data_IF_766800513190
#
_entry.id   IF_766800513190
#
_cell.length_a   1.000
_cell.length_b   1.000
_cell.length_c   1.000
_cell.angle_alpha   90.00
_cell.angle_beta   90.00
_cell.angle_gamma   90.00
#
_symmetry.space_group_name_H-M   'P 1'
#
loop_
_entity.id
_entity.type
_entity.pdbx_description
1 polymer ?
#
# COMPACT_ATOMS: atom_id res chain seq x y z
N UNK A 1 14.88 -13.57 73.08
CA UNK A 1 15.92 -12.53 72.10
C UNK A 1 15.09 -11.50 72.09
N UNK A 2 15.78 -10.25 72.20
CA UNK A 2 15.36 -8.89 71.88
C UNK A 2 15.73 -8.93 70.60
N UNK A 3 15.35 -8.22 69.42
CA UNK A 3 14.54 -6.72 69.20
C UNK A 3 13.15 -6.06 68.54
N UNK A 4 12.63 -5.53 68.26
CA UNK A 4 12.39 -4.28 68.51
C UNK A 4 12.92 -3.84 67.04
N UNK A 5 12.07 -2.40 66.58
CA UNK A 5 11.04 -1.62 67.23
C UNK A 5 10.50 -0.31 66.17
N UNK A 6 9.34 -0.34 65.69
CA UNK A 6 8.83 1.16 65.19
C UNK A 6 7.83 1.27 64.26
N UNK A 7 6.89 1.88 64.50
CA UNK A 7 5.92 2.36 63.20
C UNK A 7 5.34 3.86 63.38
N UNK A 8 4.50 4.45 62.87
CA UNK A 8 4.01 5.09 61.84
C UNK A 8 4.22 6.84 61.73
N UNK A 9 3.71 7.42 60.83
CA UNK A 9 2.77 8.91 60.95
C UNK A 9 2.99 9.77 60.01
N UNK A 10 2.07 9.60 58.50
CA UNK A 10 1.06 10.65 58.34
C UNK A 10 0.86 12.47 58.63
N UNK A 11 0.44 12.64 57.75
CA UNK A 11 0.28 14.38 57.48
C UNK A 11 1.08 15.56 56.88
N UNK A 12 1.16 17.12 56.57
CA UNK A 12 -0.28 17.52 55.91
C UNK A 12 0.00 18.17 54.92
N UNK A 13 -0.85 18.83 54.30
CA UNK A 13 -0.94 20.05 53.57
C UNK A 13 0.00 21.11 53.74
N UNK A 14 0.14 22.16 52.13
CA UNK A 14 0.28 23.29 52.03
C UNK A 14 0.78 23.71 50.36
N UNK A 15 -0.06 24.48 50.62
CA UNK A 15 -0.05 25.25 49.06
C UNK A 15 0.59 26.57 49.08
N UNK A 16 1.04 26.66 47.66
CA UNK A 16 1.89 28.27 47.74
C UNK A 16 1.54 28.68 45.74
N UNK A 17 1.52 30.32 45.76
CA UNK A 17 0.78 30.68 45.06
C UNK A 17 1.79 31.46 43.77
N UNK A 18 1.68 32.03 42.74
CA UNK A 18 2.39 33.48 41.97
C UNK A 18 3.20 33.58 41.93
N UNK A 19 4.31 33.41 40.40
CA UNK A 19 4.22 35.04 40.43
C UNK A 19 4.97 35.05 38.83
N UNK A 20 4.24 36.12 37.69
CA UNK A 20 4.57 36.95 36.79
C UNK A 20 5.80 37.62 36.70
N UNK A 21 7.04 37.91 35.92
CA UNK A 21 7.82 38.79 35.62
C UNK A 21 7.85 38.18 33.51
N UNK A 22 7.15 39.61 33.13
CA UNK A 22 7.92 39.69 31.89
C UNK A 22 8.91 40.47 31.26
N UNK A 23 9.72 40.30 29.50
CA UNK A 23 10.31 41.76 29.07
C UNK A 23 12.10 41.31 29.36
N UNK A 24 12.60 41.55 27.99
CA UNK A 24 13.98 41.32 28.15
C UNK A 24 14.89 40.55 26.45
N UNK A 25 14.26 41.61 25.48
CA UNK A 25 15.29 40.93 24.69
C UNK A 25 16.59 42.08 24.17
N UNK A 26 17.75 41.68 23.66
CA UNK A 26 18.93 42.75 22.53
C UNK A 26 19.68 41.75 22.07
N UNK A 27 19.77 41.10 21.15
CA UNK A 27 20.81 41.45 19.99
C UNK A 27 22.07 42.51 20.53
N UNK A 28 23.17 41.57 20.21
CA UNK A 28 23.65 40.57 18.72
C UNK A 28 24.26 39.83 19.17
N UNK A 29 25.03 38.89 18.50
CA UNK A 29 24.68 38.24 17.33
C UNK A 29 25.36 37.67 16.04
N UNK A 30 25.89 36.59 16.36
CA UNK A 30 27.09 36.39 14.83
C UNK A 30 26.69 34.84 14.72
N UNK A 31 27.26 34.08 13.27
CA UNK A 31 27.15 32.39 12.70
C UNK A 31 25.42 31.62 12.69
N UNK A 32 25.18 32.26 11.70
CA UNK A 32 23.88 31.20 11.47
C UNK A 32 24.90 29.82 11.11
N UNK A 33 24.45 28.72 11.43
CA UNK A 33 25.17 27.55 10.92
C UNK A 33 23.65 26.64 10.37
N UNK A 34 22.97 26.83 9.45
CA UNK A 34 21.85 26.65 9.13
C UNK A 34 22.18 24.88 8.37
N UNK A 35 22.19 24.18 9.33
CA UNK A 35 22.54 22.54 8.98
C UNK A 35 20.79 22.17 8.63
N UNK A 36 20.23 21.78 7.76
CA UNK A 36 20.01 20.91 6.83
C UNK A 36 18.60 20.64 7.06
N UNK A 37 17.15 20.92 7.39
CA UNK A 37 16.03 20.31 7.15
C UNK A 37 16.11 18.68 6.28
N UNK A 38 16.48 17.52 6.71
CA UNK A 38 17.30 16.41 5.56
C UNK A 38 16.80 14.79 6.28
N UNK A 39 15.98 15.04 7.43
CA UNK A 39 14.93 13.67 7.19
C UNK A 39 14.23 12.55 5.99
N UNK A 40 14.61 12.66 5.64
CA UNK A 40 14.15 11.98 4.12
C UNK A 40 13.49 10.52 5.17
N UNK A 41 12.54 10.31 4.99
CA UNK A 41 11.78 9.44 5.85
C UNK A 41 12.47 7.83 4.93
N UNK A 42 13.64 7.52 5.62
CA UNK A 42 14.00 6.00 4.73
C UNK A 42 13.20 5.05 5.25
N UNK A 43 12.20 4.85 4.52
CA UNK A 43 11.26 3.48 4.34
C UNK A 43 11.96 2.26 4.88
N UNK A 44 11.28 1.94 6.26
CA UNK A 44 11.77 0.56 6.57
C UNK A 44 12.02 -0.74 5.77
N UNK A 45 13.37 -1.04 5.14
CA UNK A 45 13.66 -2.37 4.58
C UNK A 45 13.09 -3.59 4.75
N UNK A 46 11.62 -3.05 4.35
CA UNK A 46 11.33 -4.51 4.34
C UNK A 46 11.87 -5.81 3.77
N UNK A 47 11.73 -6.98 4.35
CA UNK A 47 12.41 -8.14 3.86
C UNK A 47 12.10 -8.54 2.54
N UNK A 48 12.77 -9.37 1.87
CA UNK A 48 12.09 -10.00 0.87
C UNK A 48 11.52 -11.58 0.62
N UNK A 49 10.23 -12.42 0.76
CA UNK A 49 9.97 -13.21 0.67
C UNK A 49 9.89 -14.21 -0.38
N UNK A 50 9.87 -13.91 -1.34
CA UNK A 50 10.45 -14.61 -2.78
C UNK A 50 9.89 -13.58 -4.08
N UNK A 51 10.11 -14.16 -5.37
CA UNK A 51 9.87 -13.75 -6.83
C UNK A 51 8.63 -14.23 -7.50
N UNK A 52 7.82 -13.58 -7.89
CA UNK A 52 6.57 -13.55 -8.81
C UNK A 52 6.39 -13.38 -9.88
N UNK A 53 6.28 -14.17 -10.84
CA UNK A 53 5.44 -13.59 -12.40
C UNK A 53 6.81 -14.53 -13.32
N UNK A 54 7.65 -14.97 -12.59
CA UNK A 54 8.56 -16.13 -13.91
C UNK A 54 7.87 -17.50 -13.70
N UNK A 55 8.03 -18.52 -14.94
CA UNK A 55 7.72 -19.61 -15.10
C UNK A 55 7.65 -20.11 -13.55
N UNK A 56 6.83 -21.42 -13.32
CA UNK A 56 6.81 -22.03 -12.12
C UNK A 56 6.49 -21.06 -10.83
N UNK A 57 6.63 -20.30 -10.78
CA UNK A 57 5.95 -19.36 -9.64
C UNK A 57 4.13 -19.33 -9.74
N UNK A 58 3.98 -19.21 -8.20
CA UNK A 58 3.04 -19.08 -8.30
C UNK A 58 1.42 -18.17 -8.84
N UNK A 59 2.01 -17.55 -9.40
CA UNK A 59 1.18 -16.75 -10.63
C UNK A 59 2.25 -16.73 -11.44
N UNK A 60 2.12 -16.97 -13.39
CA UNK A 60 3.02 -16.42 -14.55
C UNK A 60 2.11 -15.77 -14.66
N UNK A 61 3.28 -14.87 -14.88
CA UNK A 61 2.73 -13.06 -15.45
C UNK A 61 3.48 -12.56 -16.39
N UNK A 62 3.11 -11.52 -16.82
CA UNK A 62 4.17 -10.75 -17.75
C UNK A 62 5.39 -9.61 -17.15
N UNK A 63 4.38 -9.49 -16.15
CA UNK A 63 6.05 -9.14 -15.44
C UNK A 63 6.78 -10.07 -13.74
N UNK A 64 7.98 -9.88 -13.30
CA UNK A 64 8.40 -10.13 -12.39
C UNK A 64 8.44 -9.49 -11.28
N UNK A 65 8.43 -9.74 -10.31
CA UNK A 65 8.61 -8.64 -8.85
C UNK A 65 9.00 -9.48 -7.56
N UNK A 66 9.62 -8.72 -6.79
CA UNK A 66 9.85 -9.40 -5.50
C UNK A 66 8.62 -9.42 -4.44
N UNK A 67 8.24 -9.91 -3.51
CA UNK A 67 7.00 -9.98 -2.37
C UNK A 67 7.47 -9.52 -1.40
N UNK A 68 7.16 -8.86 -0.42
CA UNK A 68 7.47 -8.87 0.87
C UNK A 68 7.58 -10.49 1.95
N UNK A 69 8.51 -10.38 2.86
CA UNK A 69 8.59 -11.33 3.58
C UNK A 69 7.21 -11.67 4.68
N UNK A 70 6.97 -13.17 4.97
CA UNK A 70 5.36 -13.12 5.15
C UNK A 70 4.24 -12.95 4.03
N UNK A 71 4.37 -12.50 3.07
CA UNK A 71 3.33 -12.17 1.96
C UNK A 71 3.44 -13.93 1.29
N UNK A 72 2.16 -14.00 0.64
CA UNK A 72 1.91 -15.43 0.22
C UNK A 72 0.77 -15.36 -0.85
N UNK A 73 1.32 -15.40 -2.07
CA UNK A 73 0.72 -15.55 -3.36
C UNK A 73 0.06 -16.48 -3.97
N UNK A 74 -1.47 -16.11 -4.49
CA UNK A 74 -2.05 -17.52 -4.89
C UNK A 74 -2.65 -16.71 -6.32
N UNK A 75 -3.09 -17.88 -7.35
CA UNK A 75 -3.13 -17.51 -8.68
C UNK A 75 -5.11 -17.20 -8.66
N UNK A 76 -5.66 -16.57 -8.57
CA UNK A 76 -6.51 -15.91 -9.01
C UNK A 76 -7.47 -16.92 -10.23
N UNK A 77 -8.35 -17.75 -9.92
CA UNK A 77 -9.04 -18.83 -11.36
C UNK A 77 -9.98 -18.20 -11.43
N UNK A 78 -9.84 -17.45 -12.97
CA UNK A 78 -9.93 -16.57 -14.14
C UNK A 78 -11.55 -17.56 -14.37
N UNK A 79 -11.61 -18.40 -14.21
CA UNK A 79 -12.36 -19.66 -15.10
C UNK A 79 -13.17 -20.23 -13.87
N UNK A 80 -12.99 -20.91 -13.42
CA UNK A 80 -13.52 -20.86 -11.89
C UNK A 80 -14.90 -20.36 -12.21
N UNK A 81 -15.54 -19.05 -12.38
CA UNK A 81 -16.64 -18.49 -13.10
C UNK A 81 -17.36 -18.92 -13.72
N UNK A 82 -16.80 -19.29 -15.25
CA UNK A 82 -17.05 -19.69 -16.63
C UNK A 82 -17.78 -21.00 -16.54
N UNK A 83 -16.85 -22.17 -15.89
CA UNK A 83 -17.34 -22.85 -15.37
C UNK A 83 -18.45 -23.19 -14.60
N UNK A 84 -19.21 -22.66 -13.89
CA UNK A 84 -20.38 -22.67 -13.15
C UNK A 84 -21.80 -22.92 -14.51
N UNK A 85 -22.94 -23.72 -14.38
CA UNK A 85 -23.67 -23.76 -14.64
C UNK A 85 -24.59 -22.92 -15.34
N UNK A 86 -25.05 -21.83 -14.38
CA UNK A 86 -25.44 -20.97 -14.35
C UNK A 86 -25.47 -19.86 -15.25
N UNK A 87 -26.01 -18.91 -15.79
CA UNK A 87 -25.48 -18.16 -16.55
C UNK A 87 -24.85 -16.71 -15.73
N UNK A 88 -26.11 -16.46 -14.77
CA UNK A 88 -26.07 -15.04 -13.69
C UNK A 88 -24.86 -15.33 -12.73
N UNK A 89 -24.52 -16.43 -12.55
CA UNK A 89 -23.52 -17.21 -11.71
C UNK A 89 -22.41 -16.74 -12.48
N UNK A 90 -22.42 -17.08 -13.55
CA UNK A 90 -21.25 -16.38 -14.53
C UNK A 90 -20.97 -15.01 -14.82
N UNK A 91 -21.85 -14.17 -14.69
CA UNK A 91 -21.73 -12.69 -14.99
C UNK A 91 -21.42 -12.57 -13.91
N UNK A 92 -22.41 -12.69 -12.93
CA UNK A 92 -21.55 -12.17 -11.45
C UNK A 92 -19.83 -12.48 -10.87
N UNK A 93 -19.52 -13.49 -11.65
CA UNK A 93 -18.38 -13.88 -11.18
C UNK A 93 -17.52 -12.95 -12.25
N UNK A 94 -17.17 -13.19 -13.49
CA UNK A 94 -17.07 -12.24 -14.31
C UNK A 94 -16.63 -10.45 -13.66
N UNK A 95 -17.91 -9.82 -13.56
CA UNK A 95 -18.29 -8.69 -12.98
C UNK A 95 -17.29 -8.27 -11.34
N UNK A 96 -16.95 -9.73 -10.55
CA UNK A 96 -15.90 -9.57 -9.55
C UNK A 96 -14.57 -9.85 -9.95
N UNK A 97 -14.36 -10.65 -11.33
CA UNK A 97 -13.15 -10.45 -11.40
C UNK A 97 -12.63 -9.81 -12.40
N UNK A 98 -12.74 -8.81 -13.05
CA UNK A 98 -13.08 -7.68 -13.72
C UNK A 98 -12.96 -6.17 -13.64
N UNK A 99 -12.03 -5.62 -13.53
CA UNK A 99 -12.04 -3.91 -13.15
C UNK A 99 -11.40 -3.55 -14.25
N UNK A 100 -12.39 -2.53 -15.32
CA UNK A 100 -11.86 -1.75 -16.46
C UNK A 100 -11.23 -2.81 -17.93
N UNK A 101 -10.19 -2.49 -18.10
CA UNK A 101 -9.65 -3.45 -18.73
C UNK A 101 -9.07 -4.12 -18.88
N UNK A 102 -8.73 -4.59 -17.45
CA UNK A 102 -8.13 -5.94 -17.22
C UNK A 102 -9.11 -6.68 -16.31
N UNK A 103 -8.25 -8.21 -15.72
CA UNK A 103 -9.10 -9.28 -14.94
C UNK A 103 -8.00 -9.71 -13.83
N UNK A 104 -8.55 -10.07 -12.82
CA UNK A 104 -7.70 -10.41 -11.77
C UNK A 104 -6.81 -11.79 -12.01
N UNK A 105 -5.59 -11.90 -11.80
CA UNK A 105 -4.87 -13.21 -12.34
C UNK A 105 -3.72 -13.25 -11.34
N UNK A 106 -3.70 -12.65 -10.06
CA UNK A 106 -3.34 -13.08 -8.93
C UNK A 106 -3.34 -12.08 -7.41
N UNK A 107 -3.35 -12.80 -6.29
CA UNK A 107 -3.68 -11.94 -5.04
C UNK A 107 -2.44 -11.98 -4.20
N UNK A 108 -1.61 -11.17 -3.36
CA UNK A 108 -0.78 -11.66 -2.68
C UNK A 108 -1.26 -11.25 -1.47
N UNK A 109 -1.49 -11.96 -0.88
CA UNK A 109 -1.89 -12.26 1.18
C UNK A 109 -1.44 -11.39 1.93
N UNK A 110 -1.57 -10.38 2.64
CA UNK A 110 -0.76 -9.47 3.84
C UNK A 110 -0.93 -10.32 5.06
N UNK A 111 -2.17 -11.23 5.32
CA UNK A 111 -2.36 -11.50 6.57
C UNK A 111 -1.50 -12.53 7.01
N UNK A 112 -0.58 -13.48 6.59
CA UNK A 112 0.91 -14.05 6.95
C UNK A 112 1.60 -12.91 7.60
N UNK A 113 1.45 -11.92 7.10
CA UNK A 113 2.80 -11.12 7.91
C UNK A 113 1.80 -9.99 8.85
N UNK A 114 0.47 -10.24 9.09
CA UNK A 114 0.14 -9.53 10.37
C UNK A 114 -0.67 -8.39 9.85
N UNK A 115 -0.80 -7.73 8.55
CA UNK A 115 -1.45 -6.93 7.88
C UNK A 115 -2.75 -7.64 7.62
N UNK A 116 -4.02 -6.48 7.28
CA UNK A 116 -5.18 -6.55 6.85
C UNK A 116 -5.69 -6.14 5.17
N UNK A 117 -4.78 -6.76 4.29
CA UNK A 117 -4.69 -5.97 3.10
C UNK A 117 -4.68 -7.39 1.92
N UNK A 118 -4.22 -6.65 0.86
CA UNK A 118 -3.81 -7.82 -0.54
C UNK A 118 -3.34 -6.68 -1.43
N UNK A 119 -1.98 -7.10 -2.29
CA UNK A 119 -1.71 -6.63 -3.11
C UNK A 119 -1.92 -7.72 -4.55
N UNK A 120 -2.90 -7.10 -5.24
CA UNK A 120 -3.68 -7.93 -5.94
C UNK A 120 -3.26 -7.51 -7.67
N UNK A 121 -2.65 -8.74 -8.32
CA UNK A 121 -2.44 -8.70 -9.67
C UNK A 121 -2.61 -8.53 -10.74
N UNK A 122 -3.59 -7.93 -11.84
CA UNK A 122 -4.46 -7.67 -12.72
C UNK A 122 -3.48 -7.65 -14.23
N UNK A 123 -4.22 -8.27 -14.95
CA UNK A 123 -4.04 -8.57 -16.40
C UNK A 123 -4.77 -8.41 -17.20
N UNK A 124 -4.64 -7.27 -18.57
CA UNK A 124 -4.98 -7.21 -19.93
C UNK A 124 -4.73 -7.77 -21.36
N UNK A 125 -5.58 -7.89 -22.06
CA UNK A 125 -4.65 -8.51 -23.57
C UNK A 125 -3.72 -7.46 -23.84
N UNK A 126 -3.16 -7.57 -24.85
CA UNK A 126 -1.70 -6.82 -25.94
C UNK A 126 -3.13 -5.56 -26.67
N UNK A 127 -2.52 -4.20 -26.60
CA UNK A 127 -3.27 -3.34 -27.04
C UNK A 127 -2.48 -2.04 -27.29
N UNK A 128 -2.98 -0.86 -28.05
CA UNK A 128 -2.53 0.05 -28.00
C UNK A 128 -2.63 1.33 -26.82
N UNK A 129 -3.26 1.06 -26.05
CA UNK A 129 -3.20 1.83 -24.51
C UNK A 129 -2.21 1.75 -24.10
N UNK A 130 -1.56 2.99 -23.52
CA UNK A 130 -0.55 3.46 -22.32
C UNK A 130 -0.69 2.54 -20.84
N UNK A 131 0.11 2.83 -20.42
CA UNK A 131 -0.07 2.44 -18.76
C UNK A 131 -0.68 3.44 -18.46
N UNK A 132 -0.83 5.06 -18.19
CA UNK A 132 -1.68 5.97 -18.18
C UNK A 132 -3.28 5.87 -18.20
N UNK A 133 -3.81 5.15 -19.73
CA UNK A 133 -5.15 4.42 -20.19
C UNK A 133 -5.28 3.97 -19.45
N UNK A 134 -4.59 2.88 -19.24
CA UNK A 134 -5.13 1.59 -18.67
C UNK A 134 -5.26 2.16 -17.27
N UNK A 135 -4.37 2.72 -16.35
CA UNK A 135 -4.74 2.91 -15.16
C UNK A 135 -5.84 3.90 -14.75
N UNK A 136 -5.90 4.94 -15.99
CA UNK A 136 -7.26 5.41 -15.73
C UNK A 136 -8.87 4.90 -15.50
N UNK A 137 -8.68 3.61 -16.68
CA UNK A 137 -9.49 2.72 -17.28
C UNK A 137 -9.96 1.82 -15.98
N UNK A 138 -8.84 1.49 -15.42
CA UNK A 138 -9.19 0.41 -14.05
C UNK A 138 -9.93 1.30 -12.87
N UNK A 139 -9.29 2.42 -12.57
CA UNK A 139 -9.90 3.41 -11.83
C UNK A 139 -10.49 4.16 -11.92
N UNK A 140 -11.25 4.38 -13.33
CA UNK A 140 -12.87 4.35 -13.42
C UNK A 140 -13.92 3.39 -13.69
N UNK A 141 -13.31 2.08 -13.31
CA UNK A 141 -15.03 1.37 -13.50
C UNK A 141 -15.05 0.86 -11.70
N UNK A 142 -13.98 1.89 -10.63
CA UNK A 142 -14.18 1.98 -9.21
C UNK A 142 -15.23 2.69 -8.86
N UNK A 143 -16.37 2.67 -7.72
CA UNK A 143 -17.10 3.25 -7.18
C UNK A 143 -16.61 4.58 -6.21
N UNK A 144 -17.23 5.27 -6.27
CA UNK A 144 -16.79 6.80 -5.13
C UNK A 144 -15.41 6.64 -5.01
N UNK A 145 -14.83 7.19 -6.23
CA UNK A 145 -13.37 7.34 -6.59
C UNK A 145 -13.58 8.75 -6.51
N UNK A 146 -12.34 9.53 -5.53
CA UNK A 146 -11.58 10.89 -6.13
C UNK A 146 -10.10 11.10 -5.78
N UNK A 147 -9.86 12.49 -5.87
CA UNK A 147 -8.32 12.42 -5.76
C UNK A 147 -6.94 12.02 -6.37
N UNK A 148 -7.38 11.85 -7.78
CA UNK A 148 -6.42 11.04 -8.33
C UNK A 148 -5.46 11.85 -8.82
N UNK A 149 -3.93 11.25 -7.65
CA UNK A 149 -2.62 11.48 -8.45
C UNK A 149 -1.68 10.96 -9.25
N UNK A 150 -2.20 11.12 -10.27
CA UNK A 150 -1.14 10.18 -11.61
C UNK A 150 0.73 10.40 -11.48
N UNK A 151 1.25 9.39 -11.21
CA UNK A 151 3.04 9.85 -11.38
C UNK A 151 3.53 8.80 -12.20
N UNK A 152 4.56 9.39 -12.79
CA UNK A 152 4.95 8.42 -14.11
C UNK A 152 6.31 8.05 -12.75
N UNK A 153 6.84 6.60 -13.85
CA UNK A 153 8.39 5.95 -12.92
C UNK A 153 8.70 5.22 -13.40
N UNK A 154 9.90 4.49 -13.69
CA UNK A 154 10.26 3.60 -13.76
C UNK A 154 11.33 2.77 -12.97
N UNK A 155 11.33 1.41 -13.36
CA UNK A 155 11.64 0.40 -12.96
C UNK A 155 12.19 -0.81 -13.79
N UNK A 156 13.60 -0.91 -13.69
CA UNK A 156 14.62 -1.60 -15.32
C UNK A 156 14.41 -0.66 -15.92
N UNK A 157 13.71 -1.20 -17.16
CA UNK A 157 13.36 -1.42 -18.36
C UNK A 157 12.24 -0.78 -18.51
N UNK A 158 11.52 -0.76 -17.82
CA UNK A 158 9.54 -0.82 -17.63
C UNK A 158 9.36 0.91 -17.45
N UNK A 159 8.75 1.74 -18.48
CA UNK A 159 8.10 2.80 -17.82
C UNK A 159 6.70 2.84 -17.01
N UNK A 160 6.28 3.22 -16.11
CA UNK A 160 5.45 2.99 -15.91
C UNK A 160 4.84 4.40 -14.98
N UNK A 161 3.15 4.04 -14.55
CA UNK A 161 2.26 4.86 -14.07
C UNK A 161 1.83 4.34 -12.80
N UNK A 162 1.88 5.42 -11.96
CA UNK A 162 1.39 5.48 -10.77
C UNK A 162 -0.04 5.76 -9.94
N UNK A 163 -1.11 5.72 -9.50
CA UNK A 163 -1.66 6.59 -9.00
C UNK A 163 -2.21 6.20 -7.70
N UNK A 164 -2.06 7.47 -6.70
CA UNK A 164 -2.84 7.35 -5.40
C UNK A 164 -4.26 7.91 -5.64
N UNK A 165 -5.07 7.72 -5.06
CA UNK A 165 -6.71 8.00 -4.91
C UNK A 165 -7.12 7.35 -3.19
N UNK A 166 -8.63 8.32 -3.63
CA UNK A 166 -9.58 8.15 -2.49
C UNK A 166 -10.85 6.65 -2.91
N UNK A 167 -10.92 6.08 -1.85
CA UNK A 167 -12.30 5.43 -2.19
C UNK A 167 -13.45 5.45 -0.94
N UNK A 168 -14.63 5.90 -1.29
CA UNK A 168 -15.17 5.85 -0.09
C UNK A 168 -16.09 4.46 0.00
N UNK A 169 -16.13 3.72 0.59
CA UNK A 169 -16.87 2.87 1.71
C UNK A 169 -17.89 3.39 1.58
N UNK A 170 -19.19 3.07 0.97
CA UNK A 170 -20.86 3.45 1.93
C UNK A 170 -21.64 2.73 2.49
N UNK A 171 -20.87 1.52 3.43
CA UNK A 171 -21.00 0.14 4.09
C UNK A 171 -20.76 1.11 5.54
N UNK A 172 -19.08 1.50 5.30
CA UNK A 172 -18.59 1.47 6.54
C UNK A 172 -18.74 3.38 6.40
N UNK A 173 -19.26 4.17 5.81
CA UNK A 173 -19.14 5.61 6.03
C UNK A 173 -17.98 6.08 5.85
N UNK A 174 -16.93 5.56 5.45
CA UNK A 174 -15.36 5.72 5.83
C UNK A 174 -14.68 5.83 4.14
N UNK A 175 -13.84 7.02 4.35
CA UNK A 175 -12.65 7.01 3.08
C UNK A 175 -11.41 6.73 3.20
N UNK A 176 -10.88 5.88 2.44
CA UNK A 176 -9.72 5.15 2.44
C UNK A 176 -8.71 5.56 1.49
N UNK A 177 -7.31 5.99 1.75
CA UNK A 177 -6.44 5.81 0.43
C UNK A 177 -6.30 4.56 -0.30
N UNK A 178 -6.41 4.60 -1.13
CA UNK A 178 -5.52 3.34 -2.46
C UNK A 178 -4.44 3.72 -3.16
N UNK A 179 -4.20 2.58 -4.10
CA UNK A 179 -2.56 2.81 -4.98
C UNK A 179 -2.51 1.70 -5.41
N UNK A 180 -2.41 2.42 -6.97
CA UNK A 180 -2.70 1.31 -7.87
C UNK A 180 -1.43 1.97 -8.48
N UNK A 181 -0.24 0.82 -9.44
CA UNK A 181 0.50 1.13 -10.95
C UNK A 181 -0.19 0.51 -12.01
N UNK A 182 0.45 0.69 -13.11
CA UNK A 182 0.75 0.13 -14.26
C UNK A 182 1.63 -0.16 -14.81
N UNK A 183 1.70 -0.97 -15.80
CA UNK A 183 3.23 -1.08 -17.13
C UNK A 183 1.99 -2.00 -18.47
N UNK A 184 3.01 -1.57 -19.45
CA UNK A 184 2.31 -1.95 -20.31
C UNK A 184 3.49 -2.84 -21.04
N UNK A 185 3.45 -4.31 -21.20
CA UNK A 185 4.46 -5.64 -21.84
C UNK A 185 4.07 -5.67 -23.23
N UNK A 186 4.53 -6.37 -23.80
CA UNK A 186 4.58 -7.12 -25.61
C UNK A 186 3.40 -8.20 -24.87
N UNK A 187 3.07 -9.12 -23.57
CA UNK A 187 2.03 -9.67 -23.30
C UNK A 187 0.90 -9.00 -22.58
N UNK A 188 1.05 -7.85 -22.92
CA UNK A 188 -0.73 -6.95 -22.59
C UNK A 188 0.00 -5.91 -21.25
N UNK A 189 -0.85 -5.06 -20.55
CA UNK A 189 -0.34 -4.26 -19.29
C UNK A 189 -0.94 -5.41 -18.20
N UNK A 190 0.22 -4.89 -17.40
CA UNK A 190 -0.20 -5.44 -16.10
C UNK A 190 -0.66 -4.02 -14.93
N UNK A 191 -1.58 -4.27 -13.83
CA UNK A 191 -1.77 -3.46 -12.73
C UNK A 191 -1.47 -3.81 -11.42
N UNK A 192 -0.95 -3.37 -10.89
CA UNK A 192 -1.22 -3.88 -9.27
C UNK A 192 -1.20 -2.62 -8.38
N UNK A 193 -2.65 -3.39 -7.75
CA UNK A 193 -3.35 -2.59 -6.87
C UNK A 193 -3.28 -3.19 -5.18
N UNK A 194 -2.46 -2.26 -4.33
CA UNK A 194 -2.33 -2.52 -3.00
C UNK A 194 -4.15 -1.46 -2.12
N UNK A 195 -4.42 -2.85 -1.69
CA UNK A 195 -5.79 -2.48 -1.24
C UNK A 195 -5.54 -3.11 0.44
N UNK A 196 -5.96 -1.90 1.14
CA UNK A 196 -5.71 -2.11 2.76
C UNK A 196 -7.35 -1.99 2.96
N UNK A 197 -7.74 -2.59 4.33
CA UNK A 197 -9.02 -2.37 5.06
C UNK A 197 -9.37 -1.20 5.35
N UNK A 198 -8.18 -0.44 5.35
CA UNK A 198 -8.55 1.40 5.45
C UNK A 198 -7.05 1.99 5.58
N UNK A 199 -7.08 3.55 5.60
CA UNK A 199 -5.98 4.31 5.50
C UNK A 199 -4.71 4.03 5.94
N UNK A 200 -4.95 3.31 7.41
CA UNK A 200 -3.73 3.13 8.79
C UNK A 200 -2.94 1.92 7.83
N UNK A 201 -3.81 0.80 7.73
CA UNK A 201 -3.67 -0.39 6.88
C UNK A 201 -2.59 0.13 5.61
N UNK A 202 -3.42 0.53 5.06
CA UNK A 202 -2.55 0.96 3.51
C UNK A 202 -1.26 1.09 3.37
N UNK A 203 -1.24 2.41 4.64
CA UNK A 203 -0.07 2.81 4.70
C UNK A 203 0.92 2.14 5.54
N UNK A 204 1.02 0.88 6.23
CA UNK A 204 1.39 -0.01 6.77
C UNK A 204 2.04 -0.89 5.60
N UNK A 205 1.43 -1.48 5.07
CA UNK A 205 1.76 -2.33 3.93
C UNK A 205 2.48 -1.49 2.78
N UNK A 206 2.70 -0.08 2.78
CA UNK A 206 3.54 0.57 1.14
C UNK A 206 4.69 0.28 1.39
N UNK A 207 5.34 -0.13 2.32
CA UNK A 207 6.78 -1.18 1.79
C UNK A 207 6.95 -1.98 1.16
N UNK A 208 5.78 -3.10 1.25
CA UNK A 208 5.91 -3.78 0.61
C UNK A 208 5.24 -3.90 -0.90
N UNK A 209 4.65 -2.90 -1.55
CA UNK A 209 4.23 -2.61 -2.43
C UNK A 209 5.30 -1.68 -3.35
N UNK A 210 6.34 -1.08 -2.44
CA UNK A 210 7.32 -0.23 -3.13
C UNK A 210 8.33 -1.04 -3.24
N UNK A 211 8.32 -2.66 -2.42
CA UNK A 211 9.28 -3.54 -3.07
C UNK A 211 9.02 -3.81 -4.28
N UNK A 212 7.41 -4.65 -4.89
CA UNK A 212 6.99 -5.12 -6.13
C UNK A 212 7.45 -3.69 -6.93
N UNK A 213 7.13 -2.53 -7.17
CA UNK A 213 7.39 -1.50 -7.39
C UNK A 213 8.58 -1.46 -8.04
N UNK A 214 9.95 -1.35 -7.29
CA UNK A 214 11.38 -0.98 -7.40
C UNK A 214 11.72 -2.80 -7.98
N UNK A 215 11.39 -3.43 -7.69
CA UNK A 215 11.95 -5.02 -8.38
C UNK A 215 11.31 -5.65 -9.64
N UNK A 216 10.28 -4.71 -10.08
CA UNK A 216 9.14 -5.01 -11.82
C UNK A 216 10.10 -4.87 -12.57
N UNK A 217 10.20 -5.74 -13.44
CA UNK A 217 10.66 -6.22 -14.71
C UNK A 217 9.58 -7.13 -15.28
N UNK A 218 10.10 -6.89 -16.89
CA UNK A 218 9.40 -7.86 -17.53
C UNK A 218 9.80 -9.66 -17.36
N UNK A 219 9.09 -10.65 -17.67
CA UNK A 219 9.55 -11.81 -17.68
C UNK A 219 9.65 -12.28 -18.95
N UNK A 220 10.37 -12.99 -19.16
CA UNK A 220 10.68 -13.53 -20.57
C UNK A 220 9.46 -13.90 -21.52
#
# INVERSE_FOLDING_TARGET
MQVGVGVPGRRVVCAALLAVVLAGCSEDGEAVDAKASGTASAGAAVGKGGTLGGDGSACELPVAFDTAEGWTAEAVDAQAGQDAADELAREVADALLRQGPVTAACEIDAKPAGHIGFLRVWTGEPGDDDARAVLKAFVGAESNVSGETYRTFTAGELAGVEVEYLTTSKILEETKTERALAVTTARGPVVLHLGGLDSEEHEAMLPAYELAKRTLRTTA
#
